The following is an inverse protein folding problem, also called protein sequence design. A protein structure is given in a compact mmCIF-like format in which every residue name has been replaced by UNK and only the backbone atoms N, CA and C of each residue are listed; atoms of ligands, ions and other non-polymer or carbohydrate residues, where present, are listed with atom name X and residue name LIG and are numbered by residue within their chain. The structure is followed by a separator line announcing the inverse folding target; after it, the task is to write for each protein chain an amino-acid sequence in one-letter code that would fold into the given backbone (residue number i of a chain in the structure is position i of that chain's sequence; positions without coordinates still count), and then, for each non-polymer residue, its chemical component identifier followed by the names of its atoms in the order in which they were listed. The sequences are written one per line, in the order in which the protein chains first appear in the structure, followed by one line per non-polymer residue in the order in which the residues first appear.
data_IF_952111696978
#
_entry.id   IF_952111696978
#
_cell.length_a   1.000
_cell.length_b   1.000
_cell.length_c   1.000
_cell.angle_alpha   90.00
_cell.angle_beta   90.00
_cell.angle_gamma   90.00
#
_symmetry.space_group_name_H-M   'P 1'
#
loop_
_entity.id
_entity.type
_entity.pdbx_description
1 polymer ?
#
# COMPACT_ATOMS: atom_id res chain seq x y z
N UNK A 1 36.25 70.24 9.37
CA UNK A 1 35.50 69.32 9.23
C UNK A 1 36.10 67.48 9.30
N UNK A 2 35.21 66.45 9.59
CA UNK A 2 36.18 65.18 9.62
C UNK A 2 36.13 64.95 8.02
N UNK A 3 37.23 64.20 7.35
CA UNK A 3 37.41 63.74 6.16
C UNK A 3 36.20 62.77 5.76
N UNK A 4 35.37 62.48 6.74
CA UNK A 4 34.14 61.62 5.94
C UNK A 4 32.81 62.72 6.03
N UNK A 5 33.22 64.15 6.33
CA UNK A 5 32.02 65.21 6.37
C UNK A 5 32.31 66.16 5.22
N UNK A 6 30.46 66.70 4.94
CA UNK A 6 30.57 68.07 3.73
C UNK A 6 30.87 69.04 4.70
N UNK A 7 31.82 70.07 3.78
CA UNK A 7 31.78 71.43 4.83
C UNK A 7 31.06 72.76 4.46
N UNK A 8 30.43 73.35 5.15
CA UNK A 8 29.65 74.65 4.49
C UNK A 8 29.80 75.50 5.45
N UNK A 9 30.75 77.12 4.63
CA UNK A 9 30.21 78.00 5.37
C UNK A 9 29.84 79.18 5.25
N UNK A 10 29.42 80.18 6.40
CA UNK A 10 28.81 81.08 5.77
C UNK A 10 29.38 81.98 6.81
N UNK A 11 29.73 83.05 6.32
CA UNK A 11 30.80 83.72 6.74
C UNK A 11 31.91 83.41 7.93
N UNK A 12 31.93 83.52 9.13
CA UNK A 12 33.06 82.56 10.04
C UNK A 12 32.50 81.65 10.76
N UNK A 13 31.02 81.25 10.35
CA UNK A 13 30.20 79.86 10.71
C UNK A 13 30.44 78.85 10.01
N UNK A 14 31.44 77.70 10.61
CA UNK A 14 31.94 76.61 9.44
C UNK A 14 30.24 75.23 10.49
N UNK A 15 29.58 74.62 9.88
CA UNK A 15 28.53 73.63 9.80
C UNK A 15 29.27 72.38 8.85
N UNK A 16 29.74 71.39 9.88
CA UNK A 16 30.20 70.33 9.25
C UNK A 16 29.14 69.11 9.34
N UNK A 17 28.51 68.62 8.56
CA UNK A 17 27.54 67.20 8.13
C UNK A 17 28.19 66.01 7.65
N UNK A 18 28.22 65.07 8.51
CA UNK A 18 28.30 63.98 8.22
C UNK A 18 27.88 63.46 6.63
N UNK A 19 28.97 62.69 5.70
CA UNK A 19 28.46 62.18 4.33
C UNK A 19 27.24 60.93 4.66
N UNK A 20 26.39 60.81 3.47
CA UNK A 20 25.64 59.62 3.02
C UNK A 20 26.25 57.97 4.01
N UNK A 21 25.90 57.03 4.77
CA UNK A 21 26.50 55.98 5.39
C UNK A 21 27.21 56.23 6.61
N UNK A 22 27.58 57.61 7.67
CA UNK A 22 28.44 58.09 8.13
C UNK A 22 27.55 58.71 8.64
N UNK A 23 28.21 58.57 10.72
CA UNK A 23 27.51 59.04 12.01
C UNK A 23 28.26 59.78 12.67
N UNK A 24 27.48 61.10 13.10
CA UNK A 24 28.40 61.81 14.45
C UNK A 24 27.83 63.11 14.23
N UNK A 25 28.73 63.92 15.13
CA UNK A 25 28.39 65.64 14.96
C UNK A 25 29.32 66.65 13.57
N UNK A 26 29.36 65.92 12.78
CA UNK A 26 30.45 66.50 11.55
C UNK A 26 32.18 66.70 11.81
N UNK A 27 31.91 66.59 12.62
CA UNK A 27 33.55 66.60 13.26
C UNK A 27 34.40 65.47 13.67
N UNK A 28 33.63 64.80 14.17
CA UNK A 28 33.78 63.08 14.50
C UNK A 28 32.72 62.52 13.37
N UNK A 29 33.27 61.97 12.52
CA UNK A 29 32.25 61.24 11.64
C UNK A 29 32.78 59.53 11.05
N UNK A 30 31.95 58.83 12.31
CA UNK A 30 32.13 57.13 12.21
C UNK A 30 30.90 56.58 10.78
N UNK A 31 31.41 55.34 10.31
CA UNK A 31 30.69 54.73 9.57
C UNK A 31 29.41 53.96 10.59
N UNK A 32 27.97 54.54 9.97
CA UNK A 32 26.65 54.07 10.68
C UNK A 32 26.52 52.64 10.78
N UNK A 33 26.70 51.90 11.96
CA UNK A 33 26.30 50.97 12.29
C UNK A 33 25.12 50.16 12.45
N UNK A 34 23.98 49.66 11.29
CA UNK A 34 23.18 49.35 11.47
C UNK A 34 22.22 48.61 12.32
N UNK A 35 22.98 47.84 13.10
CA UNK A 35 23.11 46.82 13.90
C UNK A 35 22.75 47.93 15.42
N UNK A 36 23.23 49.13 15.51
CA UNK A 36 22.90 49.67 16.69
C UNK A 36 21.68 50.42 16.34
N UNK A 37 21.23 50.46 15.30
CA UNK A 37 19.79 51.24 14.93
C UNK A 37 18.57 50.79 15.68
N UNK A 38 17.72 50.99 16.30
CA UNK A 38 16.82 50.47 17.01
C UNK A 38 15.84 49.43 16.65
N UNK A 39 16.19 49.06 14.98
CA UNK A 39 15.75 47.64 14.44
C UNK A 39 16.82 46.60 14.68
N UNK A 40 17.43 46.70 14.93
CA UNK A 40 18.79 45.77 15.27
C UNK A 40 18.95 45.27 13.52
N UNK A 41 19.44 46.33 12.81
CA UNK A 41 19.40 46.58 11.37
C UNK A 41 18.37 46.08 10.98
N UNK A 42 17.26 44.67 11.33
CA UNK A 42 16.19 44.34 10.67
C UNK A 42 16.53 42.60 10.90
N UNK A 43 17.45 42.40 11.90
CA UNK A 43 17.74 41.03 11.94
C UNK A 43 16.51 40.29 12.73
N UNK A 44 17.04 38.60 12.61
CA UNK A 44 15.71 37.79 13.36
C UNK A 44 15.98 38.50 14.74
N UNK A 45 14.90 38.02 15.82
CA UNK A 45 15.49 38.51 17.39
C UNK A 45 15.98 37.14 17.95
N UNK A 46 16.05 35.67 16.72
CA UNK A 46 16.70 34.93 16.75
C UNK A 46 18.27 34.79 16.11
N UNK A 47 19.03 36.04 16.17
CA UNK A 47 19.89 36.34 15.17
C UNK A 47 21.20 37.34 16.13
N UNK A 48 22.24 37.07 15.76
CA UNK A 48 23.45 38.66 16.42
C UNK A 48 23.44 39.06 14.64
N UNK A 49 23.53 40.19 14.79
CA UNK A 49 24.01 41.89 13.92
C UNK A 49 25.11 42.02 13.73
N UNK A 50 25.74 41.47 13.13
CA UNK A 50 27.55 41.90 12.82
C UNK A 50 27.69 42.52 11.49
N UNK A 51 27.89 43.80 12.28
CA UNK A 51 28.44 45.32 11.02
C UNK A 51 29.59 44.92 10.22
N UNK A 52 29.26 44.45 8.66
CA UNK A 52 30.26 44.06 7.94
C UNK A 52 31.20 44.94 6.91
N UNK A 53 30.89 46.26 7.49
CA UNK A 53 31.30 47.66 6.42
C UNK A 53 30.77 48.90 6.86
N UNK A 54 30.69 49.80 5.29
CA UNK A 54 30.21 50.94 5.67
C UNK A 54 28.36 50.87 5.62
N UNK A 55 27.66 51.23 6.14
CA UNK A 55 26.17 50.52 6.76
C UNK A 55 25.71 49.38 6.22
N UNK A 56 26.65 48.83 6.45
CA UNK A 56 26.28 47.06 5.85
C UNK A 56 26.62 46.17 7.01
N UNK A 57 25.63 45.02 6.92
CA UNK A 57 25.90 44.35 7.95
C UNK A 57 25.20 42.92 7.74
N UNK A 58 25.16 41.69 8.18
CA UNK A 58 25.01 40.28 8.52
C UNK A 58 24.20 39.71 9.17
N UNK A 59 23.43 39.31 8.65
CA UNK A 59 22.45 37.94 9.83
C UNK A 59 23.25 37.05 10.63
N UNK A 60 23.53 36.65 11.47
CA UNK A 60 23.65 34.81 11.82
C UNK A 60 22.88 34.78 12.77
N UNK A 61 22.21 33.19 12.95
CA UNK A 61 21.20 32.68 13.70
C UNK A 61 21.93 31.73 15.05
N UNK A 62 21.65 32.40 16.08
CA UNK A 62 21.96 31.84 17.41
C UNK A 62 21.94 29.96 17.25
N UNK A 63 22.85 29.83 17.78
CA UNK A 63 22.47 28.43 18.23
C UNK A 63 21.41 27.46 18.44
N UNK A 64 20.88 26.75 17.31
CA UNK A 64 19.62 25.87 17.64
C UNK A 64 18.60 26.38 16.64
N UNK A 65 18.77 27.44 15.76
CA UNK A 65 18.21 28.26 14.60
C UNK A 65 19.17 27.70 13.53
N UNK A 66 18.34 27.99 12.27
CA UNK A 66 18.99 27.81 10.83
C UNK A 66 18.13 28.74 10.10
N UNK A 67 18.83 29.47 9.01
CA UNK A 67 18.23 30.70 7.74
C UNK A 67 18.95 31.47 7.35
N UNK A 68 18.37 32.61 6.41
CA UNK A 68 19.49 33.67 6.39
C UNK A 68 19.79 34.35 7.46
N UNK A 69 19.40 34.81 9.11
CA UNK A 69 19.90 35.83 9.48
C UNK A 69 18.72 36.32 10.04
N UNK A 70 17.49 37.14 8.84
CA UNK A 70 16.55 37.51 8.94
C UNK A 70 15.46 36.65 9.13
N UNK A 71 15.49 35.83 8.48
CA UNK A 71 14.43 34.56 9.40
C UNK A 71 15.41 33.28 9.85
N UNK A 72 15.21 33.23 10.95
CA UNK A 72 15.81 31.97 11.93
C UNK A 72 14.92 31.80 12.23
N UNK A 73 14.89 29.95 12.16
CA UNK A 73 14.04 28.94 12.61
C UNK A 73 14.47 28.03 13.38
N UNK A 74 13.84 27.12 14.41
CA UNK A 74 14.50 25.92 14.99
C UNK A 74 14.86 24.96 14.25
N UNK A 75 16.54 24.78 14.34
CA UNK A 75 16.94 23.53 13.89
C UNK A 75 16.00 22.12 13.96
N UNK A 76 15.92 21.42 12.86
CA UNK A 76 15.27 20.25 13.08
C UNK A 76 16.26 19.53 13.75
N UNK A 77 15.74 18.63 14.33
CA UNK A 77 16.04 16.88 14.69
C UNK A 77 15.86 16.29 13.73
N UNK A 78 16.87 15.81 12.96
CA UNK A 78 16.46 14.69 11.75
C UNK A 78 15.30 13.31 12.32
N UNK A 79 14.42 13.25 11.72
CA UNK A 79 13.79 12.31 12.21
C UNK A 79 14.33 10.77 11.65
N UNK A 80 14.31 10.08 12.93
CA UNK A 80 15.02 9.04 13.45
C UNK A 80 13.66 7.65 12.65
N UNK A 81 14.54 6.74 11.88
CA UNK A 81 13.82 5.34 11.71
C UNK A 81 12.80 4.94 12.49
N UNK A 82 11.76 5.27 12.52
CA UNK A 82 10.85 4.35 13.79
C UNK A 82 10.94 2.85 13.54
N UNK A 83 10.96 2.50 12.27
CA UNK A 83 11.13 1.15 11.78
C UNK A 83 12.12 0.21 12.60
N UNK A 84 13.31 0.89 12.87
CA UNK A 84 14.54 0.07 13.75
C UNK A 84 13.84 0.07 15.52
N UNK A 85 12.66 1.02 15.71
CA UNK A 85 12.94 0.76 16.83
C UNK A 85 12.59 -0.30 17.75
N UNK A 86 12.50 -0.53 19.08
CA UNK A 86 12.75 -1.71 19.62
C UNK A 86 11.67 -1.75 21.17
N UNK A 87 10.38 -2.49 20.91
CA UNK A 87 10.17 -3.17 20.04
C UNK A 87 9.70 -2.85 18.71
N UNK A 88 9.54 -3.47 17.56
CA UNK A 88 9.19 -3.19 16.19
C UNK A 88 7.82 -3.31 16.38
N UNK A 89 7.06 -1.61 15.32
CA UNK A 89 5.89 -1.30 15.45
C UNK A 89 5.03 -1.93 14.41
N UNK A 90 5.38 -2.47 13.51
CA UNK A 90 5.08 -3.82 12.54
C UNK A 90 5.24 -5.17 13.02
N UNK A 91 4.34 -6.34 12.46
CA UNK A 91 4.02 -7.43 12.28
C UNK A 91 5.47 -7.72 12.03
N UNK A 92 6.13 -9.60 12.28
CA UNK A 92 7.27 -9.98 11.76
C UNK A 92 7.13 -9.92 10.06
N UNK A 93 5.98 -10.48 9.75
CA UNK A 93 5.46 -10.15 8.69
C UNK A 93 5.06 -9.64 7.79
N UNK A 94 5.19 -8.36 8.08
CA UNK A 94 4.90 -6.65 7.37
C UNK A 94 6.27 -6.21 6.61
N UNK A 95 6.36 -5.64 5.77
CA UNK A 95 6.97 -4.85 5.75
C UNK A 95 7.01 -3.38 6.51
N UNK A 96 7.71 -2.76 7.26
CA UNK A 96 7.99 -1.31 7.92
C UNK A 96 7.77 -0.59 6.85
N UNK A 97 7.39 0.25 6.56
CA UNK A 97 7.92 2.21 5.84
C UNK A 97 7.49 3.15 6.30
N UNK A 98 8.84 3.72 7.11
CA UNK A 98 8.78 4.82 7.70
C UNK A 98 8.25 6.28 7.27
N UNK A 99 7.15 6.67 6.84
CA UNK A 99 7.13 7.79 5.86
C UNK A 99 7.74 8.97 6.04
N UNK A 100 7.93 8.94 7.51
CA UNK A 100 8.43 10.90 7.69
C UNK A 100 9.99 10.84 7.16
N UNK A 101 10.76 9.84 6.96
CA UNK A 101 11.75 9.62 6.34
C UNK A 101 12.15 9.05 4.86
N UNK A 102 11.53 8.34 4.41
CA UNK A 102 11.43 8.32 3.26
C UNK A 102 11.26 9.10 2.30
N UNK A 103 10.84 9.98 2.59
CA UNK A 103 10.07 11.25 1.31
C UNK A 103 11.17 12.21 1.39
N UNK A 104 11.81 12.55 2.72
CA UNK A 104 13.02 13.56 3.20
C UNK A 104 11.93 14.96 3.14
N UNK A 105 10.83 14.42 4.29
CA UNK A 105 9.78 15.95 4.26
C UNK A 105 9.12 15.89 5.39
N UNK A 106 9.89 15.18 6.38
CA UNK A 106 9.17 15.06 7.92
C UNK A 106 7.63 14.76 7.56
N UNK A 107 6.89 14.29 6.46
CA UNK A 107 5.71 13.93 7.16
C UNK A 107 5.09 15.06 6.34
N UNK A 108 5.47 16.13 5.90
CA UNK A 108 5.05 17.07 4.93
C UNK A 108 4.94 16.91 3.74
N UNK A 109 3.66 17.04 2.91
CA UNK A 109 3.25 16.98 1.86
C UNK A 109 2.58 17.75 1.10
N UNK A 110 2.60 18.08 -0.34
CA UNK A 110 2.11 18.79 -0.83
C UNK A 110 0.36 18.65 -1.52
N UNK A 111 -0.70 19.12 -1.49
CA UNK A 111 -1.96 18.96 -2.06
C UNK A 111 -2.28 19.67 -3.01
N UNK A 112 -3.12 19.85 -3.92
CA UNK A 112 -3.50 20.49 -5.10
C UNK A 112 -5.15 19.78 -5.22
N UNK A 113 -6.07 20.94 -5.58
CA UNK A 113 -7.28 20.23 -6.18
C UNK A 113 -7.58 19.70 -7.40
N UNK A 114 -8.26 18.69 -7.25
CA UNK A 114 -8.51 17.70 -8.60
C UNK A 114 -8.83 19.20 -9.31
N UNK A 115 -9.23 20.09 -9.38
CA UNK A 115 -9.43 20.87 -10.39
C UNK A 115 -8.38 21.90 -10.55
N UNK A 116 -7.13 21.98 -10.45
CA UNK A 116 -6.09 22.19 -10.42
C UNK A 116 -5.39 23.41 -9.41
N UNK A 117 -4.13 23.72 -9.54
CA UNK A 117 -3.36 25.05 -8.42
C UNK A 117 -4.33 25.74 -7.96
N UNK A 118 -4.24 26.08 -7.26
CA UNK A 118 -4.85 27.24 -6.27
C UNK A 118 -6.36 27.05 -6.43
N UNK A 119 -6.85 25.58 -6.15
CA UNK A 119 -8.33 25.11 -6.30
C UNK A 119 -9.19 25.74 -4.79
N UNK A 120 -8.47 25.28 -3.52
CA UNK A 120 -9.23 25.38 -2.71
C UNK A 120 -9.00 26.24 -1.38
N UNK A 121 -10.10 26.57 -0.96
CA UNK A 121 -10.12 27.54 0.03
C UNK A 121 -9.70 26.63 1.60
N UNK A 122 -9.53 27.66 2.71
CA UNK A 122 -9.31 27.43 3.49
C UNK A 122 -9.69 25.14 4.32
N UNK A 123 -11.19 26.06 4.86
CA UNK A 123 -11.90 24.37 4.94
C UNK A 123 -11.92 23.30 4.36
N UNK A 124 -11.52 23.69 2.61
CA UNK A 124 -11.46 22.82 1.55
C UNK A 124 -10.11 21.88 1.41
N UNK A 125 -9.27 22.96 1.97
CA UNK A 125 -7.75 22.50 2.51
C UNK A 125 -7.24 21.07 3.30
N UNK A 126 -8.46 21.89 4.48
CA UNK A 126 -8.44 20.94 5.80
C UNK A 126 -8.94 19.46 5.65
N UNK A 127 -10.24 19.44 4.67
CA UNK A 127 -11.25 18.75 4.69
C UNK A 127 -10.45 17.45 3.68
N UNK A 128 -9.70 18.52 2.30
CA UNK A 128 -8.68 17.56 1.56
C UNK A 128 -7.21 16.94 2.18
N UNK A 129 -6.91 17.49 3.04
CA UNK A 129 -5.93 16.78 4.28
C UNK A 129 -6.45 15.49 4.87
N UNK A 130 -7.61 15.71 4.90
CA UNK A 130 -8.54 14.85 6.08
C UNK A 130 -8.75 13.54 5.76
N UNK A 131 -8.88 13.52 4.05
CA UNK A 131 -9.32 12.78 3.18
C UNK A 131 -8.45 11.96 3.28
N UNK A 132 -6.91 12.69 3.41
CA UNK A 132 -5.90 11.62 3.07
C UNK A 132 -5.05 11.04 3.79
N UNK A 133 -5.97 11.10 5.55
CA UNK A 133 -5.61 10.31 6.63
C UNK A 133 -4.45 11.61 7.15
N UNK A 134 -4.70 12.76 6.59
CA UNK A 134 -3.57 13.86 7.22
C UNK A 134 -4.38 15.11 7.72
N UNK A 135 -3.56 15.98 7.86
CA UNK A 135 -4.57 17.77 8.85
C UNK A 135 -3.29 18.48 8.15
N UNK A 136 -3.57 19.71 8.19
CA UNK A 136 -2.67 20.68 7.59
C UNK A 136 -1.66 20.91 8.63
N UNK A 137 -0.68 21.26 7.82
CA UNK A 137 0.52 21.20 8.27
C UNK A 137 0.61 22.64 9.07
N UNK A 138 1.85 22.47 10.12
CA UNK A 138 1.86 23.88 11.02
C UNK A 138 3.21 24.61 10.45
N UNK A 139 3.38 25.67 10.39
CA UNK A 139 4.79 26.24 9.84
C UNK A 139 5.45 25.95 10.95
N UNK A 140 6.18 24.94 11.83
CA UNK A 140 7.22 24.22 12.11
C UNK A 140 7.59 22.92 11.90
N UNK A 141 6.53 22.28 11.50
CA UNK A 141 6.22 20.96 10.27
C UNK A 141 7.10 21.19 8.69
N UNK A 142 6.34 22.46 8.11
CA UNK A 142 6.69 23.26 6.86
C UNK A 142 8.00 23.77 7.17
N UNK A 143 8.58 24.19 7.82
CA UNK A 143 9.86 24.39 7.89
C UNK A 143 11.07 23.33 8.34
N UNK A 144 10.46 22.26 9.01
CA UNK A 144 11.57 20.82 9.42
C UNK A 144 11.73 20.38 7.79
N UNK A 145 10.23 20.45 6.98
CA UNK A 145 10.50 19.62 5.82
C UNK A 145 11.24 20.36 4.44
N UNK A 146 11.15 22.18 4.98
CA UNK A 146 12.39 22.69 3.86
C UNK A 146 13.31 22.47 4.67
N UNK A 147 14.05 22.52 5.79
CA UNK A 147 15.39 21.97 5.73
C UNK A 147 15.68 20.38 5.91
N UNK A 148 14.77 19.62 5.54
CA UNK A 148 15.16 18.60 5.09
C UNK A 148 15.45 18.32 3.14
N UNK A 149 15.35 19.93 2.59
CA UNK A 149 15.62 19.90 1.47
C UNK A 149 13.79 20.01 0.07
N UNK A 150 12.74 20.23 1.24
CA UNK A 150 11.95 20.22 0.76
C UNK A 150 11.39 21.05 -0.23
N UNK A 151 11.40 21.80 -1.71
CA UNK A 151 11.39 23.31 -1.99
C UNK A 151 10.21 23.27 -2.88
N UNK A 152 9.47 24.13 -3.21
CA UNK A 152 7.87 24.40 -3.28
C UNK A 152 7.54 25.70 -3.87
N UNK A 153 7.86 25.98 -4.67
CA UNK A 153 7.01 27.09 -5.10
C UNK A 153 5.48 27.84 -5.30
N UNK A 154 4.68 26.94 -4.70
CA UNK A 154 3.39 27.04 -4.65
C UNK A 154 2.78 27.26 -3.42
N UNK A 155 2.29 28.58 -3.54
CA UNK A 155 1.51 29.39 -1.73
C UNK A 155 0.23 28.15 -1.99
N UNK A 156 0.48 27.72 -0.30
CA UNK A 156 -0.60 26.58 0.46
C UNK A 156 -1.18 27.37 2.07
N UNK A 157 -2.07 26.35 2.30
CA UNK A 157 -2.99 27.13 3.44
C UNK A 157 -1.80 26.36 4.26
N UNK A 158 -1.28 26.57 5.75
CA UNK A 158 -1.39 25.56 7.21
C UNK A 158 -2.49 25.85 7.98
N UNK A 159 -2.01 25.09 9.08
CA UNK A 159 -2.95 25.26 9.91
C UNK A 159 -3.85 25.83 11.05
N UNK A 160 -2.65 27.12 10.78
CA UNK A 160 -3.01 27.93 11.28
C UNK A 160 -3.94 29.63 10.71
N UNK A 161 -4.80 28.90 9.57
CA UNK A 161 -5.05 29.77 8.43
C UNK A 161 -4.17 30.44 7.79
N UNK A 162 -2.78 29.91 7.96
CA UNK A 162 -1.89 31.20 7.10
C UNK A 162 -1.38 30.32 5.96
N UNK A 163 -1.30 31.51 4.60
CA UNK A 163 -0.47 30.68 3.58
C UNK A 163 1.24 30.68 3.21
N UNK A 164 1.66 29.77 3.05
CA UNK A 164 3.32 29.73 2.76
C UNK A 164 3.53 28.71 2.24
N UNK A 165 5.15 28.72 1.52
CA UNK A 165 5.63 28.21 0.79
C UNK A 165 7.38 27.82 1.39
N UNK A 166 7.66 26.52 0.99
CA UNK A 166 9.24 26.36 1.07
C UNK A 166 10.30 26.52 0.03
N UNK A 167 11.17 27.44 0.48
CA UNK A 167 12.46 27.48 -0.10
C UNK A 167 13.86 27.41 0.17
N UNK A 168 14.29 26.23 -0.43
CA UNK A 168 15.57 25.79 -0.01
C UNK A 168 16.63 26.61 -0.54
N UNK A 169 16.68 26.96 -2.31
CA UNK A 169 17.65 27.36 -2.65
C UNK A 169 16.89 29.03 -3.09
N UNK A 170 17.79 29.94 -3.71
CA UNK A 170 17.16 31.36 -4.14
C UNK A 170 16.62 31.37 -5.47
N UNK A 171 15.27 31.28 -5.94
CA UNK A 171 15.04 31.27 -7.33
C UNK A 171 14.33 32.95 -7.69
N UNK A 172 14.88 33.75 -8.50
CA UNK A 172 14.28 35.00 -8.86
C UNK A 172 13.23 35.19 -8.51
N UNK A 173 12.12 33.92 -8.80
CA UNK A 173 10.63 34.11 -9.03
C UNK A 173 9.48 32.80 -8.19
N UNK A 174 10.44 32.97 -7.13
CA UNK A 174 10.07 32.37 -5.64
C UNK A 174 10.97 32.53 -4.46
N UNK A 175 9.89 32.99 -3.87
CA UNK A 175 10.48 33.83 -2.70
C UNK A 175 11.42 35.55 -2.22
N UNK A 176 11.44 35.65 -3.91
CA UNK A 176 12.17 37.31 -4.43
C UNK A 176 13.77 36.99 -3.67
N UNK A 177 14.36 35.54 -4.40
CA UNK A 177 15.76 35.11 -3.73
C UNK A 177 15.86 34.76 -2.82
N UNK A 178 15.22 34.86 -1.32
CA UNK A 178 15.18 34.31 -0.22
C UNK A 178 15.03 32.55 -0.03
N UNK A 179 15.65 32.29 1.24
CA UNK A 179 15.75 30.75 1.47
C UNK A 179 15.23 31.36 2.88
N UNK A 180 14.24 29.70 2.91
CA UNK A 180 13.26 29.30 4.10
C UNK A 180 12.05 29.41 3.97
N UNK A 181 10.70 29.83 4.96
CA UNK A 181 9.53 29.75 4.70
C UNK A 181 8.93 31.23 4.46
N UNK A 182 8.22 31.78 2.87
CA UNK A 182 8.02 32.20 2.63
C UNK A 182 6.24 32.53 3.01
N UNK A 183 6.06 33.04 4.04
CA UNK A 183 4.42 33.26 4.35
C UNK A 183 3.92 34.48 4.05
N UNK A 184 2.85 34.47 3.83
CA UNK A 184 1.86 36.08 3.95
C UNK A 184 0.96 35.73 5.23
N UNK A 185 1.57 35.58 5.77
CA UNK A 185 1.08 35.26 7.65
C UNK A 185 -0.69 35.15 7.52
N UNK A 186 -1.46 34.50 8.49
CA UNK A 186 -2.85 34.46 9.17
C UNK A 186 -3.25 35.20 8.22
N UNK A 187 -3.82 35.09 6.88
CA UNK A 187 -5.24 35.48 6.16
C UNK A 187 -6.51 35.93 6.81
N UNK A 188 -7.09 36.97 6.89
CA UNK A 188 -8.22 38.01 6.93
C UNK A 188 -9.78 37.01 6.32
N UNK A 189 -9.13 36.81 5.13
CA UNK A 189 -10.18 36.19 4.00
C UNK A 189 -9.53 34.24 3.29
N UNK A 190 -10.56 33.86 4.53
CA UNK A 190 -10.38 32.59 4.28
C UNK A 190 -11.11 31.62 2.87
N UNK A 191 -11.50 32.73 2.29
CA UNK A 191 -12.23 31.85 1.13
C UNK A 191 -11.28 32.19 -0.10
N UNK A 192 -9.61 32.79 0.01
CA UNK A 192 -9.16 32.77 -1.08
C UNK A 192 -8.52 31.18 -1.31
N UNK A 193 -8.42 31.05 -2.54
CA UNK A 193 -7.65 29.94 -3.22
C UNK A 193 -6.62 29.84 -2.89
N UNK A 194 -6.04 29.10 -2.59
CA UNK A 194 -4.48 28.58 -2.47
C UNK A 194 -4.43 26.65 -2.72
N UNK A 195 -2.97 26.01 -2.67
CA UNK A 195 -3.16 24.70 -2.41
C UNK A 195 -2.96 24.03 -1.25
N UNK A 196 -2.68 23.05 -0.30
CA UNK A 196 -2.61 22.70 0.69
C UNK A 196 -1.60 22.50 0.95
N UNK A 197 -0.75 22.57 2.36
CA UNK A 197 0.31 21.78 2.85
C UNK A 197 -0.37 20.88 3.89
N UNK A 198 -0.26 19.11 3.94
CA UNK A 198 -0.48 18.59 4.75
C UNK A 198 0.50 17.98 5.45
N UNK A 199 -0.14 17.69 6.69
CA UNK A 199 0.89 16.65 7.62
C UNK A 199 0.12 15.20 7.81
N UNK A 200 1.40 14.53 7.85
CA UNK A 200 0.70 12.63 7.90
C UNK A 200 0.62 12.71 9.28
N UNK A 201 -0.36 12.44 9.71
CA UNK A 201 -0.75 12.13 11.40
C UNK A 201 -0.03 10.91 11.67
N UNK A 202 0.22 10.06 10.91
CA UNK A 202 0.70 8.75 10.50
C UNK A 202 2.08 8.46 10.13
N UNK A 203 2.79 8.31 11.71
CA UNK A 203 3.87 7.66 11.46
C UNK A 203 4.76 6.48 10.48
N UNK A 204 3.94 5.79 10.99
CA UNK A 204 4.76 4.11 10.07
C UNK A 204 3.53 3.42 9.50
N UNK A 205 3.49 3.02 8.13
CA UNK A 205 3.11 1.96 7.57
C UNK A 205 3.36 0.80 7.30
N UNK A 206 2.59 -0.01 8.21
CA UNK A 206 2.83 -1.73 8.02
C UNK A 206 1.73 -2.17 7.27
N UNK A 207 2.71 -2.62 5.97
CA UNK A 207 1.97 -3.87 4.86
C UNK A 207 2.57 -5.21 5.08
N UNK A 208 1.63 -6.29 5.23
CA UNK A 208 1.90 -7.53 5.34
C UNK A 208 2.80 -7.95 3.74
N UNK A 209 3.85 -8.66 4.85
CA UNK A 209 4.52 -9.63 2.75
C UNK A 209 3.32 -9.80 1.96
N UNK A 210 4.19 -10.44 0.83
CA UNK A 210 3.50 -10.47 -0.61
C UNK A 210 2.97 -12.70 0.12
N UNK A 211 2.03 -12.64 0.09
CA UNK A 211 1.16 -14.52 0.34
C UNK A 211 1.21 -14.08 2.14
N UNK A 212 0.88 -12.86 2.66
CA UNK A 212 0.03 -12.67 4.32
C UNK A 212 -0.95 -11.78 3.84
N UNK A 213 -1.97 -11.67 4.63
CA UNK A 213 -3.11 -10.62 4.56
C UNK A 213 -3.52 -10.23 6.28
N UNK A 214 -3.52 -9.10 6.51
CA UNK A 214 -4.00 -8.57 7.56
C UNK A 214 -4.20 -6.79 8.30
N UNK A 215 -3.90 -6.71 9.14
CA UNK A 215 -3.78 -5.15 9.40
C UNK A 215 -1.77 -4.59 9.37
N UNK A 216 -1.52 -5.34 9.47
CA UNK A 216 0.30 -5.21 9.42
C UNK A 216 0.83 -5.05 10.53
N UNK A 217 -0.05 -4.47 11.88
CA UNK A 217 0.68 -4.04 12.79
C UNK A 217 0.93 -5.46 13.70
N UNK A 218 -0.75 -5.87 13.95
CA UNK A 218 -0.92 -7.04 15.05
C UNK A 218 -1.13 -8.49 14.37
N UNK A 219 -1.23 -8.21 12.85
CA UNK A 219 -1.73 -9.43 12.58
C UNK A 219 -1.20 -9.69 10.72
N UNK A 220 -0.60 -10.61 10.31
CA UNK A 220 -0.51 -10.47 9.01
C UNK A 220 -0.21 -12.17 9.15
N UNK A 221 -1.56 -12.77 8.60
CA UNK A 221 -1.89 -14.24 8.50
C UNK A 221 -1.29 -14.76 7.14
N UNK A 222 -0.79 -16.10 7.10
CA UNK A 222 -0.26 -16.70 5.67
C UNK A 222 -2.11 -17.31 5.46
N UNK A 223 -1.41 -18.40 4.31
CA UNK A 223 -2.43 -18.95 4.17
C UNK A 223 -3.40 -19.79 4.88
N UNK A 224 -4.41 -20.63 4.67
CA UNK A 224 -5.65 -21.30 5.16
C UNK A 224 -4.75 -22.19 6.55
N UNK A 225 -3.75 -22.77 5.78
CA UNK A 225 -2.96 -24.20 6.25
C UNK A 225 -1.72 -23.56 7.35
N UNK A 226 -1.66 -22.56 7.28
CA UNK A 226 -0.31 -21.08 7.90
C UNK A 226 -1.19 -20.89 9.22
N UNK A 227 -2.50 -20.83 8.82
CA UNK A 227 -3.37 -20.34 10.27
C UNK A 227 -3.74 -21.12 10.95
N UNK A 228 -4.53 -22.24 10.75
CA UNK A 228 -4.24 -23.79 11.38
C UNK A 228 -3.12 -24.24 12.11
N UNK A 229 -1.82 -24.17 11.67
CA UNK A 229 -0.41 -24.83 12.19
C UNK A 229 -0.41 -23.30 13.64
N UNK A 230 -0.50 -22.26 13.51
CA UNK A 230 -0.17 -21.09 14.03
C UNK A 230 -1.19 -20.93 14.98
N UNK A 231 -2.60 -21.38 14.90
CA UNK A 231 -3.72 -21.03 16.08
C UNK A 231 -3.86 -23.05 16.64
N UNK A 232 -3.18 -22.87 17.75
CA UNK A 232 -3.14 -23.96 18.98
C UNK A 232 -4.34 -24.41 19.29
N UNK A 233 -5.58 -23.40 19.13
CA UNK A 233 -7.06 -23.90 19.39
C UNK A 233 -7.71 -24.89 18.37
N UNK A 234 -6.40 -24.71 17.08
CA UNK A 234 -7.01 -25.64 16.12
C UNK A 234 -6.26 -26.89 15.53
N UNK A 235 -5.41 -27.50 16.18
CA UNK A 235 -4.23 -28.20 16.37
C UNK A 235 -5.05 -29.69 16.21
N UNK A 236 -6.04 -30.31 16.84
CA UNK A 236 -6.63 -31.19 16.69
C UNK A 236 -7.61 -31.37 15.26
N UNK A 237 -8.23 -30.90 14.87
CA UNK A 237 -8.67 -30.89 13.79
C UNK A 237 -7.46 -30.91 12.04
N UNK A 238 -6.44 -29.73 12.60
CA UNK A 238 -5.18 -29.72 11.31
C UNK A 238 -4.13 -31.02 11.87
N UNK A 239 -3.89 -31.27 12.64
CA UNK A 239 -3.48 -33.02 12.82
C UNK A 239 -4.24 -34.01 12.16
N UNK A 240 -5.49 -33.84 12.26
CA UNK A 240 -6.35 -34.78 11.42
C UNK A 240 -6.42 -34.66 10.14
N UNK A 241 -6.57 -33.57 9.74
CA UNK A 241 -5.89 -33.17 8.09
C UNK A 241 -4.92 -33.43 8.03
N UNK A 242 -3.85 -33.29 8.09
CA UNK A 242 -2.78 -34.00 7.93
C UNK A 242 -2.71 -35.83 8.27
N UNK A 243 -3.31 -36.20 9.05
CA UNK A 243 -3.28 -37.59 9.30
C UNK A 243 -4.20 -37.90 7.82
N UNK A 244 -5.31 -37.59 7.06
CA UNK A 244 -5.44 -37.71 6.35
C UNK A 244 -5.13 -38.01 5.02
N UNK A 245 -4.26 -36.71 4.63
CA UNK A 245 -3.55 -36.87 3.75
C UNK A 245 -2.20 -37.48 3.57
N UNK A 246 -2.05 -37.70 5.20
CA UNK A 246 -0.56 -38.90 4.60
C UNK A 246 -1.39 -40.70 4.50
N UNK A 247 -2.85 -40.68 4.96
CA UNK A 247 -3.20 -42.06 4.81
C UNK A 247 -4.29 -42.38 3.33
N UNK A 248 -4.38 -41.28 2.28
CA UNK A 248 -4.80 -41.48 1.66
C UNK A 248 -4.23 -40.16 0.08
N UNK A 249 -4.53 -40.69 -1.13
CA UNK A 249 -4.61 -39.49 -2.00
C UNK A 249 -5.78 -38.71 -2.22
N UNK A 250 -6.71 -39.11 -1.94
CA UNK A 250 -7.88 -38.10 -1.47
C UNK A 250 -7.59 -37.15 -0.88
N UNK A 251 -7.13 -37.51 0.59
CA UNK A 251 -6.72 -36.31 1.75
C UNK A 251 -5.53 -35.30 1.02
N UNK A 252 -4.79 -36.45 0.25
CA UNK A 252 -3.52 -35.07 0.15
C UNK A 252 -3.84 -34.37 -1.30
N UNK A 253 -5.08 -34.35 -2.24
CA UNK A 253 -5.89 -33.59 -2.85
C UNK A 253 -6.73 -32.58 -2.45
N UNK A 254 -6.77 -33.22 -1.06
CA UNK A 254 -7.74 -32.16 -0.36
C UNK A 254 -6.65 -30.74 0.68
N UNK A 255 -6.06 -31.66 0.44
CA UNK A 255 -4.68 -30.65 1.55
C UNK A 255 -4.27 -29.81 0.60
N UNK A 256 -3.66 -30.06 -1.03
CA UNK A 256 -3.34 -29.53 -1.99
C UNK A 256 -4.40 -28.49 -1.79
N UNK A 257 -5.75 -29.12 -2.24
CA UNK A 257 -6.73 -28.00 -2.51
C UNK A 257 -7.34 -26.43 -1.16
N UNK A 258 -6.48 -27.00 -0.26
CA UNK A 258 -6.19 -26.23 1.25
C UNK A 258 -5.51 -24.95 0.90
N UNK A 259 -4.41 -25.62 0.28
CA UNK A 259 -2.79 -24.73 -0.20
C UNK A 259 -3.23 -23.97 -1.36
N UNK A 260 -3.63 -24.36 -2.27
CA UNK A 260 -3.82 -23.74 -3.68
C UNK A 260 -4.24 -21.80 -3.68
N UNK A 261 -3.39 -21.30 -3.79
CA UNK A 261 -3.88 -19.97 -3.93
C UNK A 261 -4.65 -19.59 -4.77
N UNK A 262 -4.83 -19.58 -5.90
CA UNK A 262 -6.08 -19.35 -7.20
C UNK A 262 -6.98 -19.01 -6.81
N UNK A 263 -7.61 -19.95 -5.64
CA UNK A 263 -9.08 -20.30 -5.37
C UNK A 263 -9.11 -19.49 -3.92
N UNK A 264 -9.86 -18.75 -3.46
CA UNK A 264 -10.72 -18.56 -2.73
C UNK A 264 -11.49 -19.58 -2.03
N UNK A 265 -11.56 -19.89 -0.43
CA UNK A 265 -11.94 -20.79 0.07
C UNK A 265 -12.49 -20.74 1.56
N UNK A 266 -13.58 -21.01 2.03
CA UNK A 266 -13.97 -21.13 2.83
C UNK A 266 -14.11 -22.01 3.76
N UNK A 267 -13.38 -22.48 5.51
CA UNK A 267 -12.67 -23.14 5.87
C UNK A 267 -13.91 -23.11 7.61
N UNK A 268 -14.44 -23.87 7.66
CA UNK A 268 -15.29 -24.45 9.23
C UNK A 268 -13.86 -24.77 9.45
N UNK A 269 -13.66 -25.02 11.10
CA UNK A 269 -12.90 -25.07 11.62
C UNK A 269 -13.19 -25.39 13.36
N UNK A 270 -13.50 -26.51 13.34
CA UNK A 270 -14.38 -27.00 15.23
C UNK A 270 -13.05 -26.74 15.63
N UNK A 271 -12.81 -25.81 17.23
CA UNK A 271 -12.24 -25.24 18.31
C UNK A 271 -11.86 -27.47 18.84
N UNK A 272 -10.51 -27.12 19.61
CA UNK A 272 -10.20 -28.28 20.28
C UNK A 272 -10.96 -28.71 21.30
N UNK A 273 -12.25 -27.80 21.47
CA UNK A 273 -13.26 -28.24 22.64
C UNK A 273 -13.98 -28.93 22.24
N UNK A 274 -14.24 -28.52 20.61
CA UNK A 274 -15.69 -29.20 20.10
C UNK A 274 -14.94 -30.79 20.28
N UNK A 275 -13.96 -31.28 20.21
CA UNK A 275 -14.20 -33.13 19.82
C UNK A 275 -13.87 -33.66 21.81
N UNK A 276 -15.29 -33.87 21.57
CA UNK A 276 -15.71 -34.82 23.08
C UNK A 276 -15.61 -36.01 22.64
N UNK A 277 -15.09 -36.84 23.68
CA UNK A 277 -15.15 -38.53 23.78
C UNK A 277 -13.52 -39.15 22.52
N UNK A 278 -12.54 -38.52 22.25
CA UNK A 278 -11.70 -38.91 21.52
C UNK A 278 -12.63 -39.09 19.90
N UNK A 279 -13.38 -38.03 20.00
CA UNK A 279 -13.77 -38.25 18.40
C UNK A 279 -12.95 -37.98 17.18
N UNK A 280 -12.81 -39.06 16.31
CA UNK A 280 -12.30 -38.95 15.19
C UNK A 280 -13.29 -38.64 13.56
N UNK A 281 -12.93 -37.67 12.54
CA UNK A 281 -13.45 -37.01 11.81
C UNK A 281 -13.04 -38.52 10.81
N UNK A 282 -13.90 -38.87 9.79
CA UNK A 282 -13.34 -39.61 8.53
C UNK A 282 -13.22 -38.73 7.54
N UNK A 283 -11.98 -38.94 6.78
CA UNK A 283 -12.07 -37.98 5.67
C UNK A 283 -13.35 -37.49 4.63
N UNK A 284 -14.72 -38.02 4.33
CA UNK A 284 -15.46 -37.16 3.96
C UNK A 284 -15.87 -35.95 4.69
N UNK A 285 -16.18 -35.93 6.11
CA UNK A 285 -16.65 -35.26 7.34
C UNK A 285 -15.44 -34.02 7.65
N UNK A 286 -14.29 -34.32 7.08
CA UNK A 286 -13.32 -33.37 6.52
C UNK A 286 -13.51 -32.57 5.87
N UNK A 287 -13.89 -32.76 4.39
CA UNK A 287 -14.07 -32.11 3.40
C UNK A 287 -15.63 -31.31 3.36
N UNK A 288 -16.11 -31.85 4.68
CA UNK A 288 -17.44 -31.16 4.85
C UNK A 288 -16.92 -29.93 5.02
N UNK A 289 -15.88 -29.25 5.45
CA UNK A 289 -15.39 -28.01 6.51
C UNK A 289 -14.82 -27.19 5.59
N UNK A 290 -14.84 -27.48 3.90
CA UNK A 290 -14.37 -26.34 3.07
C UNK A 290 -15.16 -26.53 1.89
N UNK A 291 -15.53 -25.02 1.30
CA UNK A 291 -16.23 -24.62 0.39
C UNK A 291 -15.38 -23.88 -0.76
N UNK A 292 -15.11 -23.94 -1.55
CA UNK A 292 -15.21 -23.24 -2.97
C UNK A 292 -15.85 -21.58 -3.11
N UNK A 293 -17.21 -21.46 -1.72
CA UNK A 293 -17.96 -20.06 -2.15
C UNK A 293 -17.21 -19.63 -0.78
N UNK A 294 -17.31 -18.09 -1.20
CA UNK A 294 -17.00 -17.36 0.34
C UNK A 294 -18.14 -16.82 0.90
N UNK A 295 -17.79 -17.01 1.99
CA UNK A 295 -18.60 -16.89 3.29
C UNK A 295 -18.04 -15.48 3.89
N UNK A 296 -18.78 -14.66 4.48
CA UNK A 296 -18.38 -13.58 5.04
C UNK A 296 -19.45 -13.05 6.09
N UNK A 297 -19.14 -13.17 7.75
CA UNK A 297 -20.27 -12.75 8.30
C UNK A 297 -21.45 -11.74 8.14
N UNK A 298 -21.34 -10.80 7.24
CA UNK A 298 -22.13 -9.89 6.64
C UNK A 298 -23.12 -9.97 5.71
N UNK A 299 -22.51 -11.91 5.16
CA UNK A 299 -23.48 -12.17 3.94
C UNK A 299 -23.76 -13.55 4.99
N UNK A 300 -23.94 -14.19 5.73
CA UNK A 300 -24.31 -15.17 6.35
C UNK A 300 -25.86 -14.59 6.85
N UNK A 301 -26.41 -14.98 5.93
CA UNK A 301 -28.05 -14.73 5.82
C UNK A 301 -29.02 -16.25 6.50
N UNK A 302 -29.57 -16.53 7.10
CA UNK A 302 -29.99 -17.56 7.47
C UNK A 302 -30.55 -18.55 6.67
N UNK A 303 -30.36 -19.89 6.43
CA UNK A 303 -30.68 -20.66 4.69
C UNK A 303 -29.88 -20.25 3.96
N UNK A 304 -29.00 -19.53 3.87
CA UNK A 304 -28.02 -19.71 2.55
C UNK A 304 -27.59 -21.11 2.79
N UNK A 305 -27.13 -21.39 1.27
CA UNK A 305 -26.69 -22.70 0.84
C UNK A 305 -25.46 -22.63 0.21
N UNK A 306 -24.73 -23.18 0.96
CA UNK A 306 -23.25 -23.57 0.18
C UNK A 306 -22.77 -24.51 -0.27
N UNK A 307 -21.72 -24.33 -1.25
CA UNK A 307 -21.56 -26.52 -1.56
C UNK A 307 -20.29 -26.52 -0.89
N UNK A 308 -20.35 -27.95 -0.18
CA UNK A 308 -19.10 -28.40 0.26
C UNK A 308 -18.15 -29.66 -0.26
N UNK A 309 -16.49 -29.07 -0.15
CA UNK A 309 -16.08 -30.05 -0.90
C UNK A 309 -16.61 -30.95 -0.94
N UNK A 310 -16.70 -31.77 -0.04
CA UNK A 310 -17.41 -33.42 0.12
C UNK A 310 -18.28 -33.49 -1.05
N UNK A 311 -19.36 -32.55 -1.17
CA UNK A 311 -20.26 -32.64 -2.64
C UNK A 311 -21.76 -32.45 -1.98
N UNK A 312 -21.47 -32.09 -0.56
CA UNK A 312 -23.02 -32.17 0.31
C UNK A 312 -22.96 -30.76 0.32
N UNK A 313 -24.49 -30.31 0.51
CA UNK A 313 -24.98 -28.37 0.73
C UNK A 313 -24.55 -28.54 2.56
N UNK A 314 -24.01 -27.12 2.57
CA UNK A 314 -24.48 -26.74 4.30
C UNK A 314 -25.29 -25.19 4.18
N UNK A 315 -26.04 -25.32 4.90
CA UNK A 315 -26.90 -24.18 5.45
C UNK A 315 -26.95 -23.58 6.52
N UNK A 316 -26.52 -22.18 6.64
CA UNK A 316 -26.30 -21.62 7.49
C UNK A 316 -27.70 -21.25 8.54
N UNK A 317 -27.35 -21.99 9.66
CA UNK A 317 -28.34 -21.62 10.68
C UNK A 317 -27.45 -20.61 11.93
N UNK A 318 -28.44 -19.50 12.39
CA UNK A 318 -28.11 -18.81 13.31
C UNK A 318 -28.90 -18.61 14.65
N UNK A 319 -28.91 -19.38 14.78
CA UNK A 319 -29.93 -20.05 16.02
C UNK A 319 -28.74 -20.36 17.24
N UNK A 320 -29.33 -19.42 18.40
CA UNK A 320 -28.87 -19.24 19.42
C UNK A 320 -29.80 -20.22 20.34
N UNK A 321 -29.67 -20.79 21.19
CA UNK A 321 -29.99 -21.98 22.25
C UNK A 321 -31.57 -21.97 22.26
N UNK A 322 -32.09 -21.58 21.88
CA UNK A 322 -33.63 -21.49 21.81
C UNK A 322 -34.54 -22.23 20.87
N UNK A 323 -35.22 -23.47 20.98
CA UNK A 323 -36.08 -23.68 20.33
C UNK A 323 -37.48 -23.07 18.95
N UNK A 324 -36.82 -22.96 18.09
CA UNK A 324 -38.02 -22.90 17.20
C UNK A 324 -37.60 -23.64 15.69
N UNK A 325 -38.82 -24.28 15.40
CA UNK A 325 -39.15 -24.96 14.05
C UNK A 325 -37.78 -25.77 12.86
N UNK A 326 -37.68 -26.45 13.05
CA UNK A 326 -37.26 -27.40 11.70
C UNK A 326 -37.73 -26.94 10.40
N UNK A 327 -37.65 -26.26 9.57
CA UNK A 327 -37.58 -26.88 8.38
C UNK A 327 -37.20 -27.79 7.83
N UNK A 328 -37.76 -29.25 6.99
CA UNK A 328 -37.11 -30.12 6.35
C UNK A 328 -36.31 -29.76 5.68
N UNK A 329 -34.98 -30.29 6.71
CA UNK A 329 -33.66 -30.21 5.65
C UNK A 329 -33.73 -31.51 4.62
N UNK A 330 -33.45 -30.80 3.30
CA UNK A 330 -33.49 -31.71 1.78
C UNK A 330 -32.45 -32.67 1.84
N UNK A 331 -32.69 -33.75 1.52
CA UNK A 331 -31.70 -34.69 1.59
C UNK A 331 -30.39 -34.42 1.35
N UNK A 332 -29.26 -34.50 1.51
CA UNK A 332 -28.04 -33.85 1.54
C UNK A 332 -27.55 -32.83 2.07
N UNK A 333 -28.18 -32.20 2.61
CA UNK A 333 -27.78 -30.74 3.48
C UNK A 333 -27.12 -31.16 4.94
N UNK A 334 -26.45 -30.03 5.41
CA UNK A 334 -25.87 -30.14 7.03
C UNK A 334 -26.09 -29.18 7.25
N UNK A 335 -26.63 -28.59 8.68
CA UNK A 335 -26.66 -27.82 9.25
C UNK A 335 -25.45 -26.81 10.20
N UNK A 336 -24.99 -25.57 9.73
CA UNK A 336 -23.81 -25.18 9.98
C UNK A 336 -24.44 -24.14 11.42
N UNK A 337 -24.25 -24.36 12.60
CA UNK A 337 -24.66 -24.15 13.40
C UNK A 337 -23.31 -23.31 14.64
N UNK A 338 -23.75 -22.52 15.75
CA UNK A 338 -22.97 -22.12 16.77
C UNK A 338 -21.24 -21.89 15.80
N UNK A 339 -21.04 -21.11 15.21
CA UNK A 339 -19.67 -20.43 14.98
C UNK A 339 -19.12 -19.53 16.20
N UNK A 340 -18.17 -19.98 16.79
CA UNK A 340 -17.45 -18.93 17.57
C UNK A 340 -16.98 -17.93 16.98
N UNK A 341 -16.18 -17.81 16.45
CA UNK A 341 -15.61 -17.00 15.37
C UNK A 341 -15.51 -16.45 14.04
N UNK A 342 -16.24 -15.62 13.41
CA UNK A 342 -16.34 -15.58 12.41
C UNK A 342 -15.07 -14.82 11.64
N UNK A 343 -14.70 -14.71 10.28
CA UNK A 343 -13.78 -13.94 9.24
C UNK A 343 -12.55 -14.14 9.93
N UNK A 344 -11.70 -14.66 10.20
CA UNK A 344 -10.46 -15.19 10.87
C UNK A 344 -9.94 -15.29 9.11
N UNK A 345 -9.38 -13.89 8.71
CA UNK A 345 -9.04 -14.27 7.03
C UNK A 345 -7.54 -14.39 7.13
N UNK A 346 -7.66 -15.12 5.54
CA UNK A 346 -6.05 -15.80 5.33
C UNK A 346 -5.68 -15.72 4.09
N UNK A 347 -4.71 -15.61 3.51
CA UNK A 347 -3.94 -15.30 2.23
C UNK A 347 -5.03 -15.87 1.09
N UNK A 348 -5.96 -17.05 1.12
CA UNK A 348 -6.20 -18.29 0.23
C UNK A 348 -7.41 -18.03 0.52
N UNK A 349 -8.01 -17.47 1.46
CA UNK A 349 -9.27 -17.69 1.94
C UNK A 349 -9.54 -17.60 3.15
N UNK A 350 -11.01 -17.58 4.15
CA UNK A 350 -11.40 -17.64 5.44
C UNK A 350 -11.68 -18.40 5.65
N UNK A 351 -11.34 -18.00 7.44
CA UNK A 351 -11.73 -19.39 8.11
C UNK A 351 -12.67 -18.70 9.34
N UNK A 352 -13.71 -19.56 9.76
CA UNK A 352 -14.69 -19.28 10.78
C UNK A 352 -14.42 -20.77 11.81
N UNK A 353 -14.70 -20.28 13.00
CA UNK A 353 -14.26 -21.27 14.01
C UNK A 353 -15.97 -21.92 14.89
N UNK A 354 -15.66 -23.33 14.76
CA UNK A 354 -16.78 -23.86 15.22
C UNK A 354 -16.90 -24.41 16.73
N UNK A 355 -18.13 -24.64 17.50
CA UNK A 355 -17.99 -24.89 19.22
C UNK A 355 -17.66 -26.52 18.90
N UNK A 356 -18.18 -26.83 17.59
CA UNK A 356 -18.38 -28.65 17.22
C UNK A 356 -18.17 -28.87 15.74
N UNK A 357 -17.64 -29.78 15.52
CA UNK A 357 -17.22 -30.25 13.86
C UNK A 357 -18.68 -30.91 13.34
N UNK A 358 -18.49 -30.96 12.22
CA UNK A 358 -19.81 -31.43 11.04
C UNK A 358 -19.47 -32.14 10.97
N UNK A 359 -20.73 -33.31 10.58
CA UNK A 359 -20.81 -34.57 10.24
C UNK A 359 -21.57 -35.11 8.97
N UNK A 360 -21.36 -35.42 8.43
CA UNK A 360 -21.71 -35.88 6.84
C UNK A 360 -23.24 -37.05 7.51
N UNK A 361 -24.23 -36.89 7.10
CA UNK A 361 -25.42 -37.58 7.54
C UNK A 361 -25.57 -39.13 7.57
N UNK A 362 -26.00 -40.00 8.43
CA UNK A 362 -25.81 -41.37 8.13
C UNK A 362 -26.37 -42.10 6.87
N UNK A 363 -25.52 -42.47 5.57
CA UNK A 363 -26.53 -43.16 4.79
C UNK A 363 -27.09 -43.82 4.55
N UNK A 364 -28.19 -44.02 4.44
CA UNK A 364 -28.80 -45.75 4.46
C UNK A 364 -28.19 -46.96 3.69
N UNK A 365 -27.54 -47.68 4.40
CA UNK A 365 -26.94 -48.91 3.64
C UNK A 365 -27.79 -49.47 2.46
N UNK A 366 -27.46 -49.43 1.38
CA UNK A 366 -28.13 -50.29 0.15
C UNK A 366 -28.00 -51.48 0.60
N UNK A 367 -29.75 -51.82 0.89
CA UNK A 367 -29.22 -53.55 1.00
C UNK A 367 -29.40 -54.25 -0.09
N UNK A 368 -28.27 -54.82 -0.61
CA UNK A 368 -27.99 -55.83 -1.74
C UNK A 368 -29.18 -56.90 -1.60
N UNK A 369 -29.92 -56.34 -2.80
CA UNK A 369 -30.99 -57.23 -2.91
C UNK A 369 -30.63 -58.32 -3.30
N UNK A 370 -30.80 -60.13 -3.06
CA UNK A 370 -30.39 -61.13 -3.35
C UNK A 370 -30.49 -61.46 -5.02
N UNK A 371 -29.28 -61.82 -5.98
CA UNK A 371 -29.35 -61.95 -6.97
C UNK A 371 -29.97 -62.65 -7.49
N UNK A 372 -31.36 -63.24 -8.12
CA UNK A 372 -31.44 -64.77 -8.30
C UNK A 372 -30.90 -65.29 -9.23
N UNK A 373 -30.71 -66.35 -8.80
CA UNK A 373 -29.54 -67.46 -9.93
C UNK A 373 -30.84 -67.70 -11.50
N UNK A 374 -29.38 -67.50 -12.52
CA UNK A 374 -29.08 -67.72 -14.20
C UNK A 374 -30.43 -68.43 -14.54
N UNK A 375 -31.57 -68.55 -15.19
CA UNK A 375 -32.24 -69.46 -16.27
C UNK A 375 -31.48 -69.33 -17.61
N UNK A 376 -30.93 -70.23 -17.66
CA UNK A 376 -30.74 -70.65 -18.82
C UNK A 376 -31.60 -70.97 -20.27
N UNK A 377 -32.04 -69.90 -21.14
CA UNK A 377 -33.12 -70.29 -22.31
C UNK A 377 -32.13 -69.65 -23.47
N UNK A 378 -31.76 -70.41 -24.19
CA UNK A 378 -31.32 -69.62 -25.44
C UNK A 378 -32.40 -69.44 -26.41
N UNK A 379 -31.65 -68.15 -26.67
CA UNK A 379 -32.36 -67.69 -28.65
C UNK A 379 -31.56 -66.70 -29.29
N UNK A 380 -30.36 -67.68 -29.50
CA UNK A 380 -29.29 -66.47 -30.27
C UNK A 380 -28.95 -66.84 -31.74
N UNK A 381 -30.26 -66.50 -32.68
CA UNK A 381 -29.59 -66.87 -33.71
C UNK A 381 -30.72 -66.75 -35.07
N UNK A 382 -31.23 -65.70 -35.03
CA UNK A 382 -32.24 -65.01 -35.30
C UNK A 382 -31.88 -63.61 -35.74
N UNK A 383 -31.63 -62.92 -35.68
CA UNK A 383 -31.25 -61.39 -35.63
C UNK A 383 -29.95 -61.32 -36.49
N UNK A 384 -29.29 -61.67 -36.72
CA UNK A 384 -28.08 -61.65 -37.62
C UNK A 384 -27.99 -61.86 -39.02
N UNK A 385 -29.19 -62.76 -39.44
CA UNK A 385 -29.53 -62.93 -40.94
C UNK A 385 -30.63 -61.72 -41.50
N UNK A 386 -31.05 -60.70 -40.64
CA UNK A 386 -31.97 -59.78 -41.31
C UNK A 386 -31.32 -58.18 -41.63
N UNK A 387 -30.02 -58.31 -40.64
CA UNK A 387 -29.32 -57.40 -41.33
C UNK A 387 -28.21 -57.30 -42.49
N UNK A 388 -28.13 -58.33 -42.87
CA UNK A 388 -27.36 -58.53 -44.25
C UNK A 388 -27.93 -58.47 -45.28
N UNK A 389 -29.06 -58.75 -45.06
CA UNK A 389 -30.23 -58.62 -46.44
C UNK A 389 -30.58 -56.80 -46.55
N UNK A 390 -30.44 -56.26 -45.43
CA UNK A 390 -31.15 -54.66 -45.82
C UNK A 390 -29.50 -54.17 -46.23
N UNK A 391 -28.75 -54.47 -46.27
CA UNK A 391 -27.28 -53.57 -46.31
C UNK A 391 -27.31 -53.93 -47.66
N UNK A 392 -27.53 -55.01 -48.20
CA UNK A 392 -27.41 -55.54 -49.47
C UNK A 392 -28.23 -54.86 -50.73
N UNK A 393 -29.52 -54.90 -50.29
CA UNK A 393 -30.85 -53.71 -50.78
C UNK A 393 -30.22 -52.23 -50.90
N UNK A 394 -29.79 -51.78 -49.77
CA UNK A 394 -29.22 -50.34 -49.88
C UNK A 394 -28.28 -50.25 -50.66
N UNK A 395 -27.46 -51.15 -50.85
CA UNK A 395 -25.94 -49.99 -51.59
C UNK A 395 -26.55 -50.80 -53.49
N UNK A 396 -27.49 -51.42 -53.70
CA UNK A 396 -27.97 -51.39 -55.16
C UNK A 396 -29.01 -50.26 -55.57
N UNK A 397 -29.20 -49.41 -54.22
CA UNK A 397 -30.76 -48.77 -54.25
C UNK A 397 -29.72 -47.34 -54.95
N UNK A 398 -28.40 -47.31 -54.02
CA UNK A 398 -27.46 -45.84 -53.93
C UNK A 398 -26.89 -45.97 -55.92
N UNK A 399 -26.62 -47.10 -56.11
CA UNK A 399 -26.01 -46.94 -57.17
C UNK A 399 -26.69 -47.07 -58.53
N UNK A 400 -28.30 -47.09 -58.14
CA UNK A 400 -29.12 -46.73 -59.29
C UNK A 400 -29.78 -45.35 -59.55
N UNK A 401 -29.09 -44.50 -58.88
CA UNK A 401 -29.56 -43.15 -58.47
C UNK A 401 -28.21 -41.86 -59.15
N UNK A 402 -26.97 -42.54 -59.44
CA UNK A 402 -25.73 -41.89 -59.68
C UNK A 402 -25.67 -41.28 -61.58
N UNK A 403 -26.04 -40.16 -61.68
CA UNK A 403 -25.21 -39.24 -62.87
C UNK A 403 -25.63 -38.03 -62.85
N UNK A 404 -25.00 -37.34 -63.41
CA UNK A 404 -23.88 -36.02 -62.91
C UNK A 404 -23.80 -35.08 -63.66
N UNK A 405 -23.49 -34.02 -62.87
CA UNK A 405 -22.81 -32.55 -62.89
C UNK A 405 -22.28 -32.62 -61.80
N UNK A 406 -20.82 -31.94 -61.70
CA UNK A 406 -19.98 -31.14 -62.65
C UNK A 406 -19.40 -29.62 -61.79
N UNK A 407 -18.39 -28.70 -61.74
CA UNK A 407 -17.38 -28.15 -61.58
C UNK A 407 -16.56 -28.76 -60.02
N UNK A 408 -15.16 -28.66 -60.46
CA UNK A 408 -15.01 -27.45 -60.46
C UNK A 408 -13.52 -27.01 -59.75
N UNK A 409 -12.16 -27.35 -59.87
CA UNK A 409 -11.34 -27.16 -59.01
C UNK A 409 -10.47 -25.58 -59.65
N UNK A 410 -9.92 -24.79 -58.76
CA UNK A 410 -9.17 -24.31 -58.76
C UNK A 410 -7.85 -23.65 -57.54
N UNK A 411 -6.95 -24.53 -57.42
CA UNK A 411 -5.99 -24.28 -55.82
C UNK A 411 -5.40 -23.02 -56.22
N UNK A 412 -4.69 -22.31 -55.09
CA UNK A 412 -3.84 -21.50 -54.78
C UNK A 412 -3.09 -21.72 -53.83
N UNK A 413 -1.49 -21.84 -53.77
CA UNK A 413 -0.48 -22.16 -52.90
C UNK A 413 0.00 -21.30 -52.12
N UNK A 414 0.64 -21.47 -50.63
CA UNK A 414 1.29 -20.40 -49.78
C UNK A 414 1.94 -19.90 -49.88
N UNK A 415 2.45 -18.74 -49.71
CA UNK A 415 3.79 -17.84 -49.77
C UNK A 415 3.97 -16.64 -49.17
N UNK A 416 5.13 -16.19 -48.45
CA UNK A 416 5.52 -15.88 -47.34
C UNK A 416 5.80 -13.66 -47.50
N UNK A 417 5.52 -12.96 -46.22
CA UNK A 417 6.34 -11.58 -45.65
C UNK A 417 5.79 -10.44 -46.60
N UNK A 418 5.71 -9.49 -45.70
CA UNK A 418 6.48 -8.23 -45.65
C UNK A 418 5.02 -7.00 -45.74
N UNK A 419 5.51 -5.90 -44.85
CA UNK A 419 4.94 -4.51 -45.01
C UNK A 419 3.45 -3.80 -44.77
N UNK A 420 3.47 -3.36 -43.73
CA UNK A 420 3.03 -2.02 -43.84
C UNK A 420 1.81 -1.47 -44.02
N UNK A 421 0.61 -0.93 -42.75
CA UNK A 421 0.27 0.84 -42.82
C UNK A 421 -1.83 0.31 -42.79
N UNK A 422 -2.15 2.05 -41.70
CA UNK A 422 -3.42 1.90 -41.86
C UNK A 422 -4.01 1.44 -41.16
N UNK A 423 -4.42 1.79 -39.94
CA UNK A 423 -5.79 2.50 -39.14
C UNK A 423 -6.85 3.25 -40.01
N UNK A 424 -8.53 3.32 -39.48
CA UNK A 424 -8.66 3.57 -38.01
C UNK A 424 -10.10 3.11 -37.74
N UNK A 425 -10.58 3.20 -36.47
CA UNK A 425 -11.73 3.64 -35.95
C UNK A 425 -11.76 3.20 -34.28
N UNK A 426 -12.00 4.68 -33.73
CA UNK A 426 -11.98 4.42 -32.32
C UNK A 426 -13.38 4.29 -31.87
N UNK A 427 -14.06 4.27 -30.52
CA UNK A 427 -13.61 5.10 -29.23
C UNK A 427 -13.97 4.06 -27.77
N UNK A 428 -13.70 4.32 -26.83
CA UNK A 428 -14.49 3.53 -25.50
C UNK A 428 -13.57 3.87 -24.54
N UNK A 429 -13.76 4.81 -23.13
CA UNK A 429 -13.25 5.09 -22.66
C UNK A 429 -13.17 4.88 -21.11
N UNK A 430 -11.52 4.52 -20.56
CA UNK A 430 -11.72 3.99 -18.75
C UNK A 430 -10.46 5.16 -18.72
N UNK A 431 -10.88 6.08 -17.10
CA UNK A 431 -10.15 6.81 -17.17
C UNK A 431 -8.77 6.28 -15.84
N UNK A 432 -7.41 6.30 -16.37
CA UNK A 432 -5.81 6.16 -15.70
C UNK A 432 -5.67 7.39 -14.67
N UNK A 433 -5.69 6.62 -13.40
CA UNK A 433 -5.13 7.55 -12.67
C UNK A 433 -3.54 8.00 -13.37
N UNK A 434 -2.75 9.71 -13.59
CA UNK A 434 -1.70 9.67 -13.88
C UNK A 434 -1.00 10.28 -12.61
N UNK A 435 -0.27 9.52 -11.92
CA UNK A 435 0.64 10.39 -11.01
C UNK A 435 2.24 10.31 -11.98
N UNK A 436 2.37 12.14 -11.60
CA UNK A 436 3.42 12.75 -12.82
C UNK A 436 5.01 12.10 -11.91
N UNK A 437 5.68 11.12 -12.94
CA UNK A 437 6.89 10.99 -12.60
C UNK A 437 7.56 12.19 -12.60
N UNK A 438 8.35 12.63 -11.56
CA UNK A 438 9.96 13.60 -11.54
C UNK A 438 10.48 13.75 -12.95
N UNK A 439 11.40 14.37 -13.58
CA UNK A 439 11.80 14.26 -14.45
C UNK A 439 12.90 13.97 -14.42
N UNK A 440 13.81 12.90 -14.69
CA UNK A 440 14.99 12.32 -14.79
C UNK A 440 16.26 13.22 -15.65
N UNK A 441 16.95 13.96 -14.82
CA UNK A 441 18.16 14.02 -15.44
C UNK A 441 18.84 13.55 -15.58
N UNK A 442 19.60 12.61 -16.81
CA UNK A 442 21.01 12.45 -17.38
C UNK A 442 20.87 13.53 -18.40
N UNK A 443 22.54 13.82 -18.89
CA UNK A 443 23.82 13.10 -18.58
C UNK A 443 24.42 14.96 -18.55
N UNK A 444 25.80 14.96 -17.95
CA UNK A 444 26.55 15.26 -18.14
C UNK A 444 28.13 15.09 -17.09
N UNK A 445 29.12 13.75 -17.16
CA UNK A 445 30.22 13.96 -16.74
C UNK A 445 31.04 14.79 -16.02
N UNK A 446 31.18 14.97 -14.91
CA UNK A 446 32.68 14.28 -14.82
C UNK A 446 33.23 13.82 -13.27
N UNK A 447 33.61 13.06 -12.65
CA UNK A 447 34.34 12.60 -11.56
C UNK A 447 34.31 12.19 -10.45
N UNK A 448 33.77 10.81 -9.56
CA UNK A 448 34.25 10.44 -8.49
C UNK A 448 35.42 10.10 -8.55
N UNK A 449 36.47 10.50 -7.53
CA UNK A 449 37.28 8.81 -7.05
C UNK A 449 37.05 8.52 -5.57
N UNK A 450 37.52 7.32 -5.47
CA UNK A 450 37.67 6.59 -4.19
C UNK A 450 36.06 5.72 -3.97
N UNK A 451 35.95 4.33 -3.49
CA UNK A 451 36.98 3.43 -3.32
C UNK A 451 36.08 2.05 -4.62
N UNK A 452 37.15 1.39 -5.04
CA UNK A 452 37.72 -0.39 -3.98
C UNK A 452 38.93 -0.66 -5.70
N UNK A 453 39.72 -1.63 -4.59
CA UNK A 453 40.38 -2.61 -5.30
C UNK A 453 40.57 -3.49 -3.66
N UNK A 454 39.76 -4.16 -3.26
CA UNK A 454 40.59 -5.59 -2.30
C UNK A 454 41.21 -6.41 -3.39
N UNK A 455 41.98 -7.05 -3.05
CA UNK A 455 42.61 -8.56 -3.45
C UNK A 455 43.88 -8.48 -2.02
N UNK A 456 43.69 -10.01 -1.20
CA UNK A 456 44.52 -10.45 -0.43
C UNK A 456 46.12 -10.25 -1.00
N UNK A 457 46.66 -10.10 0.13
CA UNK A 457 47.44 -11.22 0.93
C UNK A 457 48.16 -10.77 1.97
N UNK A 458 48.64 -11.60 2.98
CA UNK A 458 49.83 -11.94 3.73
C UNK A 458 49.23 -11.19 5.23
N UNK A 459 49.68 -11.85 6.02
CA UNK A 459 50.28 -11.76 8.15
C UNK A 459 51.59 -11.91 7.37
N UNK A 460 52.46 -11.34 8.50
CA UNK A 460 52.79 -11.59 9.93
C UNK A 460 52.82 -10.56 10.91
N UNK A 461 52.54 -10.92 12.11
CA UNK A 461 53.01 -10.51 13.63
C UNK A 461 54.15 -9.51 13.78
N UNK A 462 53.98 -8.57 14.57
CA UNK A 462 54.87 -8.06 15.67
C UNK A 462 54.36 -7.25 16.84
N UNK A 463 54.01 -7.54 17.81
CA UNK A 463 54.36 -6.84 18.81
C UNK A 463 54.11 -5.25 19.79
N UNK A 464 53.40 -4.97 20.65
CA UNK A 464 53.79 -3.73 21.65
C UNK A 464 53.56 -2.60 21.28
N UNK A 465 53.23 -1.33 22.08
CA UNK A 465 53.16 -0.86 23.08
C UNK A 465 52.22 0.16 23.81
N UNK A 466 51.94 -0.58 24.63
CA UNK A 466 51.04 0.35 26.12
C UNK A 466 51.80 1.63 25.93
N UNK A 467 50.88 2.94 25.80
CA UNK A 467 51.17 4.04 27.15
C UNK A 467 49.73 4.76 26.90
N UNK A 468 48.96 5.20 27.83
CA UNK A 468 48.43 6.00 28.94
C UNK A 468 49.72 7.39 28.85
N UNK A 469 48.93 8.37 28.40
CA UNK A 469 48.70 9.52 29.37
C UNK A 469 47.20 10.19 29.19
#
# INVERSE_FOLDING_TARGET
CSEHANCSQVGTVVTCTCLPDYEGDGWSCRARNPCTDGHRGGCSEHADCLSTGLNTRRCECHAGYVGDGLQCLEELEPPVDRCLGRPPPCHSDAVCTDLHFQEKRAGVFHLQATSGPYGLNFSEAEAACKAQGAVLASFPQLSAAQQLGFHLCLMGWLANGSAAHPVVFPVADCGNGRVGIVSLGARKNLSERWDAYCFRVQDVACRCRDGFVGDGISTCNGKLLDVLAATANFSTFYGMLLGYANATQRGLDFLDFLDDELTYKTLFVPVNEGFVDNMTLSGPDLELHASNATLLSANASQGKLLPAHSGLSLIISDAGPDNSSWAPVAPGTVVVSHVIVWDIVAFNGIIHALASPLLAPPQPQAVLAPKAPPVAAGVGAVLAAGALLGLVAGALYLRAQGKPTGFGFSAFQAEEDAADDFSPWQEGTNPTLVSVPNPVFGSDTFCEPFHDSLLEEDFPDTQRILTVK
#
